data_IF_417694894103
#
_entry.id   IF_417694894103
#
_cell.length_a   1.000
_cell.length_b   1.000
_cell.length_c   1.000
_cell.angle_alpha   90.00
_cell.angle_beta   90.00
_cell.angle_gamma   90.00
#
_symmetry.space_group_name_H-M   'P 1'
#
loop_
_entity.id
_entity.type
_entity.pdbx_description
1 polymer ?
#
# COMPACT_ATOMS: atom_id res chain seq x y z
N UNK A 1 24.82 11.96 9.71
CA UNK A 1 24.76 11.25 9.00
C UNK A 1 24.84 11.53 7.49
N UNK A 2 25.97 10.56 7.33
CA UNK A 2 26.09 10.52 5.82
C UNK A 2 24.87 10.04 4.42
N UNK A 3 24.36 11.10 3.77
CA UNK A 3 23.11 10.45 2.89
C UNK A 3 23.91 9.32 1.95
N UNK A 4 23.78 8.10 1.95
CA UNK A 4 23.29 7.06 0.90
C UNK A 4 23.33 7.70 -0.60
N UNK A 5 24.16 6.89 -1.46
CA UNK A 5 23.51 7.25 -2.91
C UNK A 5 22.45 6.59 -3.23
N UNK A 6 20.98 7.45 -3.37
CA UNK A 6 19.79 6.04 -3.67
C UNK A 6 20.00 5.46 -4.83
N UNK A 7 20.86 5.49 -5.77
CA UNK A 7 20.96 4.81 -7.09
C UNK A 7 21.67 3.71 -6.84
N UNK A 8 22.39 3.27 -5.46
CA UNK A 8 23.19 1.99 -5.60
C UNK A 8 21.45 0.93 -4.82
N UNK A 9 20.51 1.86 -4.55
CA UNK A 9 19.14 0.94 -4.05
C UNK A 9 18.48 -0.26 -5.89
N UNK A 10 18.41 -1.44 -5.66
CA UNK A 10 18.50 -1.89 -6.91
C UNK A 10 17.00 -1.37 -7.35
N UNK A 11 16.55 -1.48 -8.75
CA UNK A 11 15.41 -0.93 -9.08
C UNK A 11 14.79 -2.44 -9.90
N UNK A 12 13.59 -2.62 -9.21
CA UNK A 12 12.14 -3.23 -9.84
C UNK A 12 11.93 -2.79 -11.00
N UNK A 13 11.27 -3.67 -12.09
CA UNK A 13 10.52 -3.43 -13.22
C UNK A 13 9.44 -3.54 -13.63
N UNK A 14 8.41 -2.70 -13.07
CA UNK A 14 6.93 -2.91 -13.46
C UNK A 14 6.67 -3.44 -14.90
N UNK A 15 5.53 -3.92 -15.13
CA UNK A 15 5.54 -4.54 -16.85
C UNK A 15 4.93 -3.20 -17.34
N UNK A 16 4.95 -1.69 -17.15
CA UNK A 16 4.39 -0.16 -17.62
C UNK A 16 5.66 0.00 -17.94
N UNK A 17 7.04 -0.84 -17.58
CA UNK A 17 8.62 -0.17 -17.75
C UNK A 17 8.67 0.83 -16.54
N UNK A 18 8.11 1.27 -15.52
CA UNK A 18 8.39 2.10 -14.56
C UNK A 18 9.08 1.39 -13.74
N UNK A 19 9.95 2.28 -13.24
CA UNK A 19 11.26 1.91 -12.04
C UNK A 19 10.60 2.00 -10.92
N UNK A 20 10.66 1.12 -9.71
CA UNK A 20 10.10 0.75 -8.71
C UNK A 20 11.16 0.65 -7.55
N UNK A 21 11.82 1.36 -6.83
CA UNK A 21 13.34 0.81 -5.73
C UNK A 21 12.49 -0.23 -5.08
N UNK A 22 13.64 -1.12 -5.19
CA UNK A 22 13.72 -2.82 -4.38
C UNK A 22 13.32 -2.72 -2.99
N UNK A 23 13.86 -1.54 -2.32
CA UNK A 23 13.31 -0.89 -1.02
C UNK A 23 12.68 0.13 -0.34
N UNK A 24 11.88 0.25 0.63
CA UNK A 24 11.18 0.85 0.79
C UNK A 24 10.78 1.06 2.41
N UNK A 25 10.11 2.20 2.54
CA UNK A 25 10.05 2.60 4.16
C UNK A 25 8.49 1.92 4.20
N UNK A 26 7.61 1.56 4.98
CA UNK A 26 6.52 1.30 5.66
C UNK A 26 6.40 2.20 6.43
N UNK A 27 5.13 2.64 6.48
CA UNK A 27 4.81 4.09 7.49
C UNK A 27 3.80 3.53 8.55
N UNK A 28 3.35 2.31 8.74
CA UNK A 28 2.53 1.60 9.90
C UNK A 28 3.55 1.80 11.16
N UNK A 29 3.11 2.22 12.17
CA UNK A 29 3.61 2.77 13.35
C UNK A 29 2.94 1.46 14.28
N UNK A 30 1.96 0.58 14.06
CA UNK A 30 1.40 -0.09 14.72
C UNK A 30 0.94 0.09 16.25
N UNK A 31 1.06 -0.27 17.32
CA UNK A 31 0.97 0.07 18.40
C UNK A 31 2.20 0.76 19.30
N UNK A 32 3.46 0.85 18.79
CA UNK A 32 4.53 0.92 19.11
C UNK A 32 5.33 2.19 18.92
N UNK A 33 4.66 2.78 17.88
CA UNK A 33 4.97 4.46 17.43
C UNK A 33 3.79 5.31 17.10
N UNK A 34 3.57 6.29 17.52
CA UNK A 34 2.67 7.24 17.15
C UNK A 34 2.98 7.74 16.26
N UNK A 35 2.12 8.65 15.52
CA UNK A 35 2.13 9.36 14.28
C UNK A 35 3.76 10.26 14.09
N UNK A 36 3.44 11.27 15.21
CA UNK A 36 5.15 11.74 15.58
C UNK A 36 6.48 11.19 15.20
N UNK A 37 6.40 9.95 15.93
CA UNK A 37 7.87 9.06 16.22
C UNK A 37 8.04 8.35 14.05
N UNK A 38 6.78 7.90 13.61
CA UNK A 38 6.59 7.73 12.46
C UNK A 38 6.78 8.72 11.38
N UNK A 39 7.00 10.16 11.78
CA UNK A 39 7.19 11.39 10.47
C UNK A 39 8.25 11.71 10.71
N UNK A 40 8.75 11.48 12.30
CA UNK A 40 10.56 11.61 12.61
C UNK A 40 11.37 10.61 11.65
N UNK A 41 10.77 9.32 11.75
CA UNK A 41 11.32 8.31 11.15
C UNK A 41 11.65 8.41 9.39
N UNK A 42 10.10 9.09 8.65
CA UNK A 42 10.08 9.20 7.42
C UNK A 42 11.06 10.52 7.49
N UNK A 43 11.56 11.29 7.91
CA UNK A 43 12.09 12.82 7.97
C UNK A 43 13.63 11.87 7.80
N UNK A 44 13.89 11.50 8.89
CA UNK A 44 15.21 10.43 8.77
C UNK A 44 15.39 9.73 7.73
N UNK A 45 14.85 9.13 6.94
CA UNK A 45 15.00 7.88 6.20
C UNK A 45 14.82 8.57 4.68
N UNK A 46 14.30 9.85 4.86
CA UNK A 46 14.43 10.73 3.13
C UNK A 46 16.36 11.13 3.60
N UNK A 47 16.70 11.65 4.59
CA UNK A 47 18.22 12.10 4.56
C UNK A 47 18.95 10.96 4.40
N UNK A 48 18.81 9.97 4.67
CA UNK A 48 20.00 8.58 4.51
C UNK A 48 19.77 8.48 2.83
N UNK A 49 18.53 8.79 2.36
CA UNK A 49 18.62 7.73 0.51
C UNK A 49 17.39 6.94 0.44
N UNK A 50 16.26 6.87 1.39
CA UNK A 50 15.38 6.28 0.85
C UNK A 50 14.49 7.03 -0.07
N UNK A 51 14.00 6.22 -0.96
CA UNK A 51 13.13 6.85 -2.04
C UNK A 51 11.62 6.36 -2.53
N UNK A 52 11.48 5.07 -1.34
CA UNK A 52 10.56 4.36 -1.93
C UNK A 52 9.75 4.49 -0.16
N UNK A 53 8.17 4.93 -0.41
CA UNK A 53 7.42 5.31 0.93
C UNK A 53 5.55 4.12 0.76
N UNK A 54 5.41 3.74 1.84
CA UNK A 54 4.82 2.97 1.61
C UNK A 54 3.37 3.42 2.87
N UNK A 55 2.41 4.17 2.19
CA UNK A 55 1.60 4.48 3.44
C UNK A 55 -0.17 3.93 3.13
N UNK A 56 -0.90 4.37 4.10
CA UNK A 56 -2.17 3.87 4.03
C UNK A 56 -3.34 4.99 4.57
N UNK A 57 -4.54 5.08 4.06
CA UNK A 57 -5.09 6.30 4.64
C UNK A 57 -5.30 5.38 6.31
N UNK A 58 -5.90 4.13 6.33
CA UNK A 58 -6.09 3.72 7.51
C UNK A 58 -4.79 3.83 8.66
N UNK A 59 -3.58 4.12 8.89
CA UNK A 59 -2.57 4.82 9.58
C UNK A 59 -2.77 5.87 10.25
N UNK A 60 -3.55 6.39 9.71
CA UNK A 60 -3.55 7.76 10.59
C UNK A 60 -2.66 8.73 10.78
N UNK A 61 -1.90 9.07 9.80
CA UNK A 61 -0.78 9.95 9.77
C UNK A 61 -0.29 10.31 8.21
N UNK A 62 -1.05 10.44 7.71
CA UNK A 62 -0.55 10.65 5.82
C UNK A 62 -0.49 12.21 6.11
N UNK A 63 -1.40 12.97 6.55
CA UNK A 63 -0.95 14.44 6.83
C UNK A 63 0.13 14.86 7.44
N UNK A 64 0.97 14.32 8.48
CA UNK A 64 2.06 14.46 9.10
C UNK A 64 3.29 13.88 8.01
N UNK A 65 3.41 13.30 7.83
CA UNK A 65 3.98 12.32 6.52
C UNK A 65 3.76 13.75 5.30
N UNK A 66 2.62 13.91 5.07
CA UNK A 66 2.63 15.05 3.89
C UNK A 66 4.02 16.40 3.95
N UNK A 67 3.12 16.84 5.77
CA UNK A 67 4.35 18.10 6.17
C UNK A 67 5.98 17.90 6.10
N UNK A 68 6.01 16.39 6.18
CA UNK A 68 7.68 15.81 5.83
C UNK A 68 8.21 15.99 4.22
N UNK A 69 7.45 15.41 3.59
CA UNK A 69 7.44 15.39 1.86
C UNK A 69 7.48 16.83 1.16
N UNK A 70 6.22 17.98 2.16
CA UNK A 70 6.35 18.88 1.74
C UNK A 70 7.64 19.84 2.14
N UNK A 71 8.22 19.71 3.38
CA UNK A 71 9.61 20.60 3.97
C UNK A 71 10.62 20.31 2.83
N UNK A 72 10.76 18.35 2.66
CA UNK A 72 11.96 18.04 2.34
C UNK A 72 12.00 18.48 0.61
N UNK A 73 10.66 18.92 0.22
CA UNK A 73 10.67 19.28 -1.39
C UNK A 73 11.04 20.51 -1.39
N UNK A 74 10.50 21.87 -0.39
CA UNK A 74 11.22 23.05 0.02
C UNK A 74 12.82 23.43 0.16
N UNK A 75 13.05 22.13 1.30
CA UNK A 75 14.81 22.52 1.48
C UNK A 75 15.34 21.57 0.12
N UNK A 76 15.05 21.39 -0.91
CA UNK A 76 15.84 20.94 -1.90
C UNK A 76 16.21 19.34 -1.56
N UNK A 77 16.07 18.55 -0.45
CA UNK A 77 16.50 17.82 -0.13
C UNK A 77 16.06 16.01 -1.00
N UNK A 78 15.26 16.45 -1.74
CA UNK A 78 14.72 15.50 -2.18
C UNK A 78 13.72 16.08 -3.59
N UNK A 79 13.62 15.57 -4.83
CA UNK A 79 12.38 16.48 -5.63
C UNK A 79 11.55 15.39 -5.53
N UNK A 80 9.83 15.72 -5.53
CA UNK A 80 8.90 14.63 -6.11
C UNK A 80 8.90 13.73 -7.19
N UNK A 81 9.70 13.80 -8.04
CA UNK A 81 10.28 13.22 -9.33
C UNK A 81 10.69 11.91 -8.94
N UNK A 82 11.68 11.87 -7.82
CA UNK A 82 12.66 11.17 -6.84
C UNK A 82 12.20 10.10 -6.17
N UNK A 83 10.96 10.25 -5.60
CA UNK A 83 10.17 9.67 -5.05
C UNK A 83 9.02 8.59 -5.71
N UNK A 84 8.91 7.29 -5.06
CA UNK A 84 8.05 6.54 -5.44
C UNK A 84 7.30 6.25 -4.26
N UNK A 85 5.79 7.34 -3.99
CA UNK A 85 5.16 7.02 -2.64
C UNK A 85 4.03 6.41 -3.20
N UNK A 86 3.32 5.24 -2.27
CA UNK A 86 2.57 4.41 -2.31
C UNK A 86 1.77 4.67 -1.32
N UNK A 87 0.48 4.67 -1.19
CA UNK A 87 -0.68 4.25 -0.58
C UNK A 87 -2.21 3.51 -1.40
N UNK A 88 -3.23 3.37 -0.05
CA UNK A 88 -4.18 2.38 -0.25
C UNK A 88 -5.32 3.09 -0.07
N UNK A 89 -6.39 2.25 -0.53
CA UNK A 89 -7.80 2.70 -0.18
C UNK A 89 -8.36 1.82 0.86
N UNK A 90 -8.65 2.15 2.09
CA UNK A 90 -9.16 1.56 2.90
C UNK A 90 -10.57 0.83 2.78
N UNK A 91 -11.15 -0.35 3.76
CA UNK A 91 -12.28 -0.99 3.29
C UNK A 91 -13.36 -0.39 3.58
N UNK A 92 -13.65 0.57 4.37
CA UNK A 92 -14.53 1.83 4.41
C UNK A 92 -15.05 2.70 3.44
N UNK A 93 -14.17 2.27 2.33
CA UNK A 93 -14.66 3.32 0.82
C UNK A 93 -14.45 2.25 -0.47
N UNK A 94 -15.33 1.27 -0.05
CA UNK A 94 -14.97 0.70 -1.58
C UNK A 94 -16.64 0.85 -1.99
N UNK A 95 -17.63 1.58 -1.62
CA UNK A 95 -19.17 2.18 -2.41
C UNK A 95 -18.40 2.79 -3.53
N UNK A 96 -19.91 3.64 -4.49
CA UNK A 96 -19.81 3.90 -5.67
C UNK A 96 -19.09 5.53 -5.45
N UNK A 97 -18.46 5.86 -6.20
CA UNK A 97 -17.34 7.23 -5.94
C UNK A 97 -16.77 7.28 -4.91
N UNK A 98 -16.21 6.49 -3.56
CA UNK A 98 -15.59 6.51 -2.32
C UNK A 98 -14.30 6.04 -2.65
N UNK A 99 -13.94 5.51 -3.55
CA UNK A 99 -12.08 5.69 -4.56
C UNK A 99 -11.57 6.58 -4.69
N UNK A 100 -12.37 7.66 -5.10
CA UNK A 100 -12.03 8.91 -5.67
C UNK A 100 -11.85 9.53 -4.53
N UNK A 101 -13.03 9.73 -3.61
CA UNK A 101 -13.27 10.64 -2.37
C UNK A 101 -11.92 10.34 -1.33
N UNK A 102 -11.53 8.92 -1.47
CA UNK A 102 -10.67 8.44 -0.59
C UNK A 102 -9.42 8.82 -1.32
N UNK A 103 -8.82 8.75 -2.03
CA UNK A 103 -7.92 9.06 -3.23
C UNK A 103 -7.08 10.65 -3.35
N UNK A 104 -8.60 11.20 -3.08
CA UNK A 104 -8.50 12.82 -2.60
C UNK A 104 -7.82 13.65 -1.36
N UNK A 105 -8.37 12.81 -0.90
CA UNK A 105 -7.85 12.61 1.01
C UNK A 105 -6.39 12.30 0.68
N UNK A 106 -6.13 11.12 0.60
CA UNK A 106 -4.51 10.78 0.79
C UNK A 106 -4.34 12.18 0.00
N UNK A 107 -4.19 12.29 -1.07
CA UNK A 107 -3.44 13.24 -2.19
C UNK A 107 -3.12 14.59 -1.31
N UNK A 108 -4.70 15.07 -0.64
CA UNK A 108 -4.50 16.29 0.19
C UNK A 108 -3.81 16.26 1.55
N UNK A 109 -3.86 15.15 2.11
CA UNK A 109 -2.96 15.05 3.66
C UNK A 109 -1.42 14.55 3.24
N UNK A 110 -1.08 13.71 2.25
CA UNK A 110 0.13 13.56 2.03
C UNK A 110 0.99 15.02 1.18
N UNK A 111 -0.05 15.76 0.63
CA UNK A 111 0.01 17.18 -0.07
C UNK A 111 1.21 16.97 -1.42
N UNK A 112 0.29 15.97 -2.22
CA UNK A 112 0.88 15.48 -3.59
C UNK A 112 -0.03 15.49 -4.62
N UNK A 113 0.38 15.51 -5.65
CA UNK A 113 -0.63 15.78 -6.94
C UNK A 113 -0.74 14.72 -7.78
N UNK A 114 -0.36 13.49 -7.18
CA UNK A 114 -0.22 12.06 -8.17
C UNK A 114 0.28 11.13 -7.01
N UNK A 115 0.05 9.93 -7.11
CA UNK A 115 0.29 8.87 -5.97
C UNK A 115 1.69 8.06 -7.14
N UNK A 116 2.67 7.19 -6.98
CA UNK A 116 2.99 6.48 -8.14
C UNK A 116 2.50 5.18 -7.83
N UNK A 117 2.18 4.66 -6.95
CA UNK A 117 1.04 3.07 -6.91
C UNK A 117 0.13 3.67 -5.73
N UNK A 118 -0.85 3.07 -5.90
CA UNK A 118 -2.17 3.14 -5.29
C UNK A 118 -2.95 1.67 -4.98
N UNK A 119 -3.28 1.39 -3.96
CA UNK A 119 -3.43 0.08 -3.56
C UNK A 119 -5.05 -0.43 -3.17
N UNK A 120 -5.67 -1.19 -3.61
CA UNK A 120 -6.52 -1.46 -1.85
C UNK A 120 -6.29 -2.62 -1.72
N UNK A 121 -6.96 -1.98 -0.17
CA UNK A 121 -5.72 -2.50 0.98
C UNK A 121 -5.86 -3.94 1.58
N UNK A 122 -7.48 -3.98 0.93
CA UNK A 122 -8.38 -5.19 1.45
C UNK A 122 -8.77 -5.50 0.11
N UNK A 123 -9.38 -6.95 -0.21
CA UNK A 123 -10.36 -7.38 -1.54
C UNK A 123 -11.48 -7.24 -1.02
N UNK A 124 -12.03 -6.68 0.43
CA UNK A 124 -13.22 -6.65 0.66
C UNK A 124 -13.71 -5.80 1.53
N UNK A 125 -14.76 -4.88 1.46
CA UNK A 125 -14.92 -3.65 1.88
C UNK A 125 -15.36 -4.06 3.61
N UNK A 126 -14.98 -3.74 4.29
CA UNK A 126 -14.52 -3.89 6.18
C UNK A 126 -15.31 -2.28 6.73
N UNK A 127 -16.30 -1.93 6.67
CA UNK A 127 -17.13 -0.94 7.44
C UNK A 127 -16.42 -0.29 8.83
N UNK A 128 -14.90 -0.59 9.02
CA UNK A 128 -14.83 -0.36 9.91
C UNK A 128 -14.80 1.42 9.92
N UNK A 129 -15.40 2.34 11.05
CA UNK A 129 -15.38 3.46 10.78
C UNK A 129 -13.76 4.16 11.32
N UNK A 130 -13.82 5.12 10.43
CA UNK A 130 -12.46 5.66 10.48
C UNK A 130 -11.81 6.10 12.31
N UNK A 131 -10.16 5.45 12.54
CA UNK A 131 -9.79 5.25 13.66
C UNK A 131 -10.28 4.39 14.93
N UNK A 132 -11.06 3.14 14.33
CA UNK A 132 -11.46 2.32 15.00
C UNK A 132 -10.60 1.73 15.38
N UNK A 133 -10.05 0.82 16.16
CA UNK A 133 -9.57 -0.11 16.66
C UNK A 133 -9.43 -1.15 15.52
N UNK A 134 -8.31 -2.06 15.54
CA UNK A 134 -8.10 -3.20 14.30
C UNK A 134 -9.06 -4.34 15.01
N UNK A 135 -9.82 -4.02 15.77
CA UNK A 135 -10.44 -5.41 16.79
C UNK A 135 -11.77 -5.19 16.27
N UNK A 136 -12.07 -3.99 15.87
CA UNK A 136 -13.51 -3.75 15.73
C UNK A 136 -13.75 -4.33 14.17
N UNK A 137 -13.73 -5.92 13.82
CA UNK A 137 -14.19 -6.19 12.84
C UNK A 137 -16.10 -6.22 13.27
N UNK A 138 -16.50 -5.15 12.34
CA UNK A 138 -17.68 -5.03 11.70
C UNK A 138 -18.13 -6.27 11.74
N UNK A 139 -19.50 -6.73 12.49
CA UNK A 139 -20.06 -7.83 12.15
C UNK A 139 -20.78 -7.80 10.75
N UNK A 140 -20.60 -6.77 9.97
CA UNK A 140 -21.76 -6.36 8.86
C UNK A 140 -20.59 -6.03 8.04
N UNK A 141 -18.98 -6.38 8.26
CA UNK A 141 -18.23 -7.09 6.91
C UNK A 141 -18.72 -7.74 5.77
N UNK A 142 -18.77 -6.76 4.14
CA UNK A 142 -19.49 -8.00 3.78
C UNK A 142 -18.27 -8.96 2.82
N UNK A 143 -18.57 -10.33 2.71
CA UNK A 143 -17.88 -11.38 2.05
C UNK A 143 -17.07 -10.74 0.51
N UNK A 144 -15.96 -11.14 0.41
CA UNK A 144 -15.38 -10.62 -0.66
C UNK A 144 -16.26 -11.51 -2.05
N UNK A 145 -16.89 -10.63 -3.20
CA UNK A 145 -16.96 -11.08 -3.84
C UNK A 145 -16.92 -10.33 -5.64
N UNK A 146 -16.67 -11.35 -6.11
CA UNK A 146 -15.98 -10.47 -7.70
C UNK A 146 -16.29 -9.61 -8.37
N UNK A 147 -17.98 -9.37 -8.34
CA UNK A 147 -18.77 -8.20 -8.63
C UNK A 147 -18.27 -6.96 -7.80
N UNK A 148 -18.14 -7.24 -6.42
CA UNK A 148 -18.19 -5.86 -5.60
C UNK A 148 -16.62 -5.79 -6.04
N UNK A 149 -15.83 -6.23 -5.71
CA UNK A 149 -14.45 -6.20 -5.82
C UNK A 149 -13.81 -5.19 -7.18
N UNK A 150 -14.99 -5.79 -8.45
CA UNK A 150 -14.72 -5.10 -9.84
C UNK A 150 -15.26 -3.64 -9.74
N UNK A 151 -16.24 -3.44 -9.03
CA UNK A 151 -17.02 -2.00 -9.04
C UNK A 151 -15.73 -1.09 -8.30
N UNK A 152 -15.00 -1.57 -7.38
CA UNK A 152 -14.12 -1.10 -6.32
C UNK A 152 -12.75 -0.85 -7.53
N UNK A 153 -12.16 -2.10 -8.46
CA UNK A 153 -11.28 -1.96 -9.68
C UNK A 153 -11.65 -1.30 -10.55
N UNK A 154 -12.36 -0.34 -10.94
CA UNK A 154 -12.96 0.34 -11.83
C UNK A 154 -12.98 1.40 -11.82
N UNK A 155 -13.09 1.78 -10.33
CA UNK A 155 -12.80 2.92 -9.52
C UNK A 155 -11.42 3.45 -9.68
N UNK A 156 -10.72 2.50 -9.34
CA UNK A 156 -8.88 2.20 -9.11
C UNK A 156 -8.51 2.69 -10.61
N UNK A 157 -9.30 1.82 -11.69
CA UNK A 157 -8.79 2.19 -13.03
C UNK A 157 -9.04 3.64 -13.43
N UNK A 158 -10.19 4.50 -13.21
CA UNK A 158 -10.64 5.65 -13.17
C UNK A 158 -9.56 7.01 -12.61
N UNK A 159 -8.96 6.45 -11.62
CA UNK A 159 -7.87 7.29 -10.63
C UNK A 159 -6.68 6.88 -11.95
N UNK A 160 -6.16 6.18 -12.70
CA UNK A 160 -5.19 6.02 -13.84
C UNK A 160 -4.81 7.37 -14.74
N UNK A 161 -6.86 6.97 -15.19
CA UNK A 161 -7.24 7.79 -16.02
C UNK A 161 -7.47 9.35 -16.33
N UNK A 162 -7.43 9.52 -14.76
CA UNK A 162 -7.70 11.02 -14.03
C UNK A 162 -5.69 11.40 -13.87
N UNK A 163 -4.65 10.83 -13.91
CA UNK A 163 -3.71 11.12 -13.73
C UNK A 163 -3.49 11.53 -11.94
N UNK A 164 -4.40 10.80 -11.29
CA UNK A 164 -4.39 10.69 -9.83
C UNK A 164 -3.22 9.37 -9.12
N UNK A 165 -3.17 9.01 -9.93
CA UNK A 165 -1.72 7.70 -9.19
C UNK A 165 -1.46 6.95 -10.92
N UNK A 166 -0.14 6.95 -10.65
CA UNK A 166 0.86 6.35 -11.92
C UNK A 166 0.64 4.83 -12.01
N UNK A 167 -0.12 4.37 -11.24
CA UNK A 167 -0.08 2.66 -11.22
C UNK A 167 -0.94 2.28 -10.15
N UNK A 168 -1.48 0.77 -10.22
CA UNK A 168 -2.81 0.69 -9.20
C UNK A 168 -2.43 -0.78 -8.67
N UNK A 169 -2.71 -1.39 -7.35
CA UNK A 169 -2.13 -2.71 -7.22
C UNK A 169 -3.14 -3.21 -6.44
N UNK A 170 -2.86 -4.01 -5.93
CA UNK A 170 -3.83 -4.82 -4.97
C UNK A 170 -3.50 -6.00 -3.41
N UNK A 171 -3.82 -5.32 -2.62
CA UNK A 171 -3.02 -6.02 -1.51
C UNK A 171 -3.98 -7.58 -0.97
N UNK A 172 -3.48 -7.83 0.26
CA UNK A 172 -3.99 -9.51 0.78
C UNK A 172 -4.57 -10.09 -0.38
N UNK A 173 -4.00 -10.84 -1.42
CA UNK A 173 -5.03 -11.29 -2.58
C UNK A 173 -4.53 -12.63 -2.44
N UNK A 174 -5.33 -13.88 -2.46
CA UNK A 174 -5.05 -14.70 -2.93
C UNK A 174 -5.15 -14.80 -4.11
N UNK A 175 -4.36 -17.13 -4.37
CA UNK A 175 -4.21 -17.09 -6.06
C UNK A 175 -5.71 -16.75 -6.58
N UNK A 176 -6.69 -18.28 -5.93
CA UNK A 176 -8.29 -18.10 -6.22
C UNK A 176 -8.70 -16.54 -6.48
N UNK A 177 -8.98 -15.24 -5.94
CA UNK A 177 -9.33 -14.50 -5.83
C UNK A 177 -8.59 -13.35 -7.22
N UNK A 178 -6.95 -13.51 -7.55
CA UNK A 178 -6.29 -13.50 -8.50
C UNK A 178 -7.24 -13.70 -10.13
N UNK A 179 -7.51 -15.12 -9.83
CA UNK A 179 -7.56 -15.88 -10.89
C UNK A 179 -9.02 -15.54 -11.52
N UNK A 180 -9.92 -15.23 -10.18
CA UNK A 180 -11.16 -14.65 -10.62
C UNK A 180 -11.24 -13.07 -11.29
N UNK A 181 -10.23 -12.48 -10.95
CA UNK A 181 -10.71 -10.74 -11.07
C UNK A 181 -9.68 -10.44 -12.57
N UNK A 182 -8.90 -11.18 -12.41
CA UNK A 182 -7.11 -10.48 -13.66
C UNK A 182 -8.10 -10.66 -14.46
N UNK A 183 -8.69 -11.49 -15.44
CA UNK A 183 -9.05 -11.13 -16.66
C UNK A 183 -10.05 -10.74 -16.74
N UNK A 184 -11.15 -9.78 -16.10
CA UNK A 184 -11.93 -8.69 -16.05
C UNK A 184 -11.14 -7.45 -15.56
N UNK A 185 -10.11 -7.09 -15.12
CA UNK A 185 -8.98 -6.23 -15.69
C UNK A 185 -8.84 -5.39 -16.49
N UNK A 186 -9.23 -4.10 -16.79
CA UNK A 186 -8.84 -3.59 -17.54
C UNK A 186 -7.47 -2.99 -18.26
N UNK A 187 -7.02 -2.64 -16.74
CA UNK A 187 -5.85 -2.16 -15.91
C UNK A 187 -5.37 -3.01 -15.32
N UNK A 188 -4.28 -4.19 -15.73
CA UNK A 188 -3.67 -4.97 -14.88
C UNK A 188 -3.02 -4.44 -13.38
N UNK A 189 -2.76 -5.20 -12.18
CA UNK A 189 -1.82 -4.53 -11.51
C UNK A 189 -0.71 -4.65 -11.19
N UNK A 190 -0.14 -3.45 -11.05
CA UNK A 190 1.11 -3.11 -11.17
C UNK A 190 2.03 -4.43 -10.23
N UNK A 191 1.38 -4.15 -9.08
CA UNK A 191 1.91 -4.72 -7.86
C UNK A 191 0.82 -5.65 -7.21
N UNK A 192 1.51 -6.72 -6.55
CA UNK A 192 0.55 -7.21 -4.99
C UNK A 192 1.14 -7.01 -4.21
N UNK A 193 0.61 -6.12 -3.27
CA UNK A 193 1.10 -6.40 -1.62
C UNK A 193 0.89 -7.63 -0.93
N UNK A 194 1.99 -7.95 0.17
CA UNK A 194 1.36 -9.18 0.65
C UNK A 194 2.47 -9.42 1.86
N UNK A 195 2.34 -10.17 2.77
CA UNK A 195 2.74 -10.80 4.04
C UNK A 195 3.87 -11.42 3.18
N UNK A 196 5.31 -11.13 3.41
CA UNK A 196 6.27 -12.01 2.78
C UNK A 196 7.99 -11.82 3.77
N UNK A 197 8.05 -12.84 4.48
CA UNK A 197 9.29 -12.81 5.26
C UNK A 197 10.04 -14.18 5.60
N UNK A 198 10.86 -14.21 6.20
CA UNK A 198 11.86 -15.61 6.00
C UNK A 198 10.81 -16.82 6.83
N UNK A 199 10.14 -16.47 7.56
CA UNK A 199 9.12 -17.71 7.87
C UNK A 199 7.77 -17.58 7.97
N UNK A 200 7.85 -16.59 6.37
CA UNK A 200 6.17 -16.96 5.44
C UNK A 200 6.28 -16.17 4.02
N UNK A 201 6.84 -17.45 3.24
CA UNK A 201 7.21 -17.07 2.37
C UNK A 201 6.28 -17.15 0.92
N UNK A 202 5.45 -17.71 1.43
CA UNK A 202 4.12 -17.46 0.38
C UNK A 202 4.78 -18.17 -1.17
N UNK A 203 5.48 -19.02 -1.70
CA UNK A 203 6.28 -19.57 -3.05
C UNK A 203 4.99 -19.37 -3.84
N UNK A 204 4.19 -19.95 -3.51
CA UNK A 204 2.84 -20.59 -5.19
C UNK A 204 2.66 -19.10 -5.27
N UNK A 205 2.10 -17.40 -4.04
CA UNK A 205 1.65 -16.51 -4.46
C UNK A 205 2.70 -15.88 -5.30
N UNK A 206 4.21 -15.98 -4.79
CA UNK A 206 4.97 -15.46 -5.31
C UNK A 206 5.34 -15.71 -7.13
N UNK A 207 5.19 -16.86 -7.05
CA UNK A 207 5.09 -17.32 -8.28
C UNK A 207 4.37 -17.67 -9.66
N UNK A 208 3.05 -17.36 -8.78
CA UNK A 208 1.87 -17.08 -9.64
C UNK A 208 1.94 -15.58 -10.09
N UNK A 209 2.27 -14.64 -9.15
CA UNK A 209 2.29 -13.08 -9.51
C UNK A 209 3.50 -12.68 -10.72
N UNK A 210 4.66 -13.62 -10.44
CA UNK A 210 5.81 -13.80 -11.40
C UNK A 210 5.27 -13.76 -12.40
N UNK A 211 4.61 -15.02 -13.32
CA UNK A 211 4.05 -15.59 -14.25
C UNK A 211 3.37 -14.61 -14.82
N UNK A 212 2.67 -13.98 -13.89
CA UNK A 212 1.21 -13.00 -14.31
C UNK A 212 2.07 -11.70 -15.29
N UNK A 213 3.19 -11.51 -14.79
CA UNK A 213 4.20 -10.46 -15.12
C UNK A 213 3.45 -8.99 -13.61
N UNK A 214 3.47 -9.70 -13.01
CA UNK A 214 2.79 -8.43 -11.68
C UNK A 214 3.88 -8.54 -10.31
N UNK A 215 4.85 -7.56 -9.94
CA UNK A 215 5.94 -7.38 -9.03
C UNK A 215 5.02 -7.47 -7.70
N UNK A 216 5.78 -8.09 -6.57
CA UNK A 216 5.73 -8.34 -5.66
C UNK A 216 5.96 -7.54 -4.72
N UNK A 217 5.35 -7.01 -3.73
CA UNK A 217 5.89 -5.82 -2.49
C UNK A 217 5.46 -6.74 -1.08
N UNK A 218 6.42 -6.79 -0.47
CA UNK A 218 6.80 -7.57 0.69
C UNK A 218 6.40 -6.44 1.84
N UNK A 219 5.42 -6.85 2.73
CA UNK A 219 5.33 -5.87 4.14
C UNK A 219 5.53 -6.77 5.45
N UNK A 220 5.89 -6.42 6.44
CA UNK A 220 6.13 -7.01 7.35
C UNK A 220 7.44 -8.22 6.63
N UNK A 221 8.81 -7.61 6.22
CA UNK A 221 9.96 -8.34 5.50
C UNK A 221 10.73 -9.10 6.50
N UNK A 222 11.23 -8.48 7.73
CA UNK A 222 11.77 -9.33 9.13
C UNK A 222 10.29 -9.99 10.18
N UNK A 223 9.37 -10.16 9.32
CA UNK A 223 8.21 -10.65 10.44
C UNK A 223 7.65 -9.59 11.37
N UNK A 224 6.85 -9.83 12.34
CA UNK A 224 6.59 -8.78 13.80
C UNK A 224 6.32 -10.08 14.37
N UNK A 225 7.62 -9.73 15.51
CA UNK A 225 7.78 -10.84 16.68
C UNK A 225 7.22 -9.66 17.54
N UNK A 226 6.19 -8.75 17.91
CA UNK A 226 5.45 -8.76 19.16
C UNK A 226 4.22 -8.02 18.48
N UNK A 227 3.50 -8.90 17.74
CA UNK A 227 2.20 -9.11 17.14
C UNK A 227 1.49 -9.21 18.30
N UNK A 228 0.15 -8.61 18.83
CA UNK A 228 -0.52 -8.90 20.01
C UNK A 228 -1.12 -10.26 19.60
N UNK A 229 -1.72 -10.98 20.80
CA UNK A 229 -2.15 -12.49 21.14
C UNK A 229 -3.27 -12.32 19.88
N UNK A 230 -4.33 -11.20 19.27
CA UNK A 230 -5.45 -11.20 17.94
C UNK A 230 -4.88 -11.21 16.85
N UNK A 231 -3.58 -10.56 16.71
CA UNK A 231 -3.18 -10.84 15.36
C UNK A 231 -2.43 -12.30 15.56
N UNK A 232 -1.59 -13.09 16.27
CA UNK A 232 -1.46 -14.38 16.22
C UNK A 232 -2.55 -14.90 15.96
N UNK A 233 -3.61 -14.86 16.29
CA UNK A 233 -4.75 -15.75 15.65
C UNK A 233 -5.42 -15.72 14.28
N UNK A 234 -5.31 -14.74 14.05
CA UNK A 234 -5.71 -13.95 12.58
C UNK A 234 -5.27 -14.42 11.58
N UNK A 235 -4.08 -14.76 11.66
CA UNK A 235 -3.02 -15.32 10.76
C UNK A 235 -3.33 -16.25 10.22
N UNK A 236 -3.47 -17.33 10.93
CA UNK A 236 -3.95 -18.45 10.23
C UNK A 236 -5.16 -18.89 9.71
N UNK A 237 -6.23 -18.29 10.02
CA UNK A 237 -7.68 -18.30 9.44
C UNK A 237 -7.60 -17.55 8.27
N UNK A 238 -7.09 -16.47 7.60
CA UNK A 238 -6.98 -16.05 6.44
C UNK A 238 -6.75 -16.20 5.50
N UNK A 239 -5.44 -17.56 5.65
CA UNK A 239 -4.48 -17.89 4.84
C UNK A 239 -5.03 -19.54 4.29
N UNK A 240 -5.89 -19.90 5.08
CA UNK A 240 -6.72 -21.47 4.45
C UNK A 240 -7.87 -21.33 4.08
N UNK A 241 -8.84 -20.02 4.09
CA UNK A 241 -10.04 -20.02 2.91
C UNK A 241 -9.96 -19.11 1.97
#
# INVERSE_FOLDING_TARGET
>A
MTMIDPAIVPQRTLYTGAKMPAVGMGTFGSDHADADAVSASVAGALRVGYRSFDCAACYGNEDMIGKIFADAFAEGIVKREELFIASKVWNDMHGDGDVLIACAKTLKDLKLDYLDMYYVHWPFPNYHAPHCDVESRNPDSKPFTVERFMKTWRQMERLVDMGLTKHIGMSNMTIPKLEAVLPLCRIKPAAIEMELHPCFQQPELFDYCRAHGIEVVGFCPIGSPERPERDKTVSYTHLRA
#
